data_IF_554351823320
#
_entry.id   IF_554351823320
#
_cell.length_a   1.000
_cell.length_b   1.000
_cell.length_c   1.000
_cell.angle_alpha   90.00
_cell.angle_beta   90.00
_cell.angle_gamma   90.00
#
_symmetry.space_group_name_H-M   'P 1'
#
loop_
_entity.id
_entity.type
_entity.pdbx_description
1 polymer ?
#
# COMPACT_ATOMS: atom_id res chain seq x y z
N UNK A 1 14.68 6.52 3.39
CA UNK A 1 13.63 6.70 3.18
C UNK A 1 12.65 6.66 4.06
N UNK A 2 12.02 8.02 4.41
CA UNK A 2 11.13 8.24 5.37
C UNK A 2 9.51 7.42 5.27
N UNK A 3 8.51 8.13 5.70
CA UNK A 3 7.44 7.88 5.90
C UNK A 3 6.68 7.92 4.69
N UNK A 4 5.91 7.63 3.47
CA UNK A 4 5.13 8.28 2.75
C UNK A 4 3.88 7.77 3.43
N UNK A 5 2.87 9.11 3.05
CA UNK A 5 1.70 9.32 3.33
C UNK A 5 1.01 9.77 2.69
N UNK A 6 -0.73 9.38 2.52
CA UNK A 6 -1.79 9.92 1.67
C UNK A 6 -1.81 11.52 2.62
N UNK A 7 -1.75 12.43 1.84
CA UNK A 7 -2.39 13.78 2.41
C UNK A 7 -3.79 13.58 2.36
N UNK A 8 -4.87 12.96 2.83
CA UNK A 8 -5.88 13.13 3.62
C UNK A 8 -6.62 12.75 4.80
N UNK A 9 -7.26 13.74 4.90
CA UNK A 9 -8.33 13.05 6.14
C UNK A 9 -7.03 12.83 7.61
N UNK A 10 -6.64 11.88 8.01
CA UNK A 10 -5.63 12.16 9.26
C UNK A 10 -4.69 11.45 8.78
N UNK A 11 -4.30 11.63 7.10
CA UNK A 11 -2.73 12.13 7.03
C UNK A 11 -1.83 13.30 7.16
N UNK A 12 -2.80 13.75 6.31
CA UNK A 12 -2.46 15.52 6.44
C UNK A 12 -2.14 15.55 7.94
N UNK A 13 -2.83 15.27 9.16
CA UNK A 13 -2.31 15.48 10.59
C UNK A 13 -0.95 14.61 10.93
N UNK A 14 -0.60 13.51 10.71
CA UNK A 14 0.48 12.77 10.72
C UNK A 14 1.61 13.60 9.75
N UNK A 15 1.02 13.95 8.50
CA UNK A 15 2.23 14.63 7.77
C UNK A 15 2.68 16.20 8.13
N UNK A 16 2.22 16.62 9.12
CA UNK A 16 2.32 18.37 10.03
C UNK A 16 2.92 17.56 10.69
N UNK A 17 2.48 16.48 11.59
CA UNK A 17 2.97 16.55 12.72
C UNK A 17 4.26 16.00 12.91
N UNK A 18 4.89 14.80 12.03
CA UNK A 18 5.85 14.37 11.67
C UNK A 18 7.44 15.64 11.25
N UNK A 19 6.09 17.04 10.10
CA UNK A 19 7.41 17.89 9.90
C UNK A 19 7.45 18.74 11.13
N UNK A 20 6.68 18.46 12.48
CA UNK A 20 7.07 20.20 13.53
C UNK A 20 7.86 19.31 14.19
N UNK A 21 8.04 17.92 13.83
CA UNK A 21 9.04 16.77 14.80
C UNK A 21 10.17 16.54 14.60
N UNK A 22 10.73 17.07 12.91
CA UNK A 22 11.69 17.07 11.53
C UNK A 22 11.63 14.92 11.53
N UNK A 23 10.46 14.64 11.61
CA UNK A 23 10.65 13.17 11.46
C UNK A 23 10.56 13.10 9.07
N UNK A 24 11.06 12.61 9.17
CA UNK A 24 11.40 12.15 7.22
C UNK A 24 10.00 11.75 7.27
N UNK A 25 8.74 12.31 6.80
CA UNK A 25 7.73 12.07 6.47
C UNK A 25 7.54 12.84 5.11
N UNK A 26 6.72 11.99 3.71
CA UNK A 26 6.87 12.37 2.47
C UNK A 26 5.14 12.57 2.37
N UNK A 27 4.72 13.53 1.63
CA UNK A 27 3.26 13.07 1.03
C UNK A 27 2.93 12.27 -0.54
N UNK A 28 2.32 11.56 -0.62
CA UNK A 28 2.32 10.54 -1.55
C UNK A 28 1.87 12.18 -2.48
N UNK A 29 2.36 11.95 -3.42
CA UNK A 29 1.68 12.56 -4.70
C UNK A 29 0.18 11.94 -5.23
N UNK A 30 -0.84 13.05 -5.28
CA UNK A 30 -2.01 13.31 -5.84
C UNK A 30 -2.76 12.48 -6.14
N UNK A 31 -1.91 12.51 -7.94
CA UNK A 31 -2.32 12.39 -9.20
C UNK A 31 -2.55 10.67 -8.36
N UNK A 32 -1.39 9.94 -7.53
CA UNK A 32 -0.88 8.46 -7.29
C UNK A 32 -2.50 8.09 -6.45
N UNK A 33 -2.83 9.22 -5.28
CA UNK A 33 -3.91 8.93 -4.21
C UNK A 33 -4.97 8.72 -4.78
N UNK A 34 -5.05 9.72 -6.40
CA UNK A 34 -6.69 10.11 -6.48
C UNK A 34 -6.64 8.48 -7.50
N UNK A 35 -5.93 7.55 -7.92
CA UNK A 35 -6.53 6.71 -8.22
C UNK A 35 -7.27 5.68 -7.32
N UNK A 36 -7.90 4.75 -7.79
CA UNK A 36 -8.66 3.71 -7.10
C UNK A 36 -7.76 2.73 -6.99
N UNK A 37 -8.13 1.53 -5.70
CA UNK A 37 -6.96 0.50 -5.33
C UNK A 37 -6.60 -0.27 -6.35
N UNK A 38 -8.31 -0.37 -7.45
CA UNK A 38 -7.37 -1.39 -8.21
C UNK A 38 -6.53 -0.81 -9.57
N UNK A 39 -7.13 0.41 -9.82
CA UNK A 39 -5.99 0.98 -10.55
C UNK A 39 -4.35 0.87 -10.27
N UNK A 40 -4.28 1.42 -8.95
CA UNK A 40 -2.78 1.05 -8.21
C UNK A 40 -2.07 -0.58 -8.39
N UNK A 41 -3.16 -1.24 -7.97
CA UNK A 41 -2.61 -2.66 -8.77
C UNK A 41 -2.47 -3.31 -9.84
N UNK A 42 -3.15 -2.71 -10.94
CA UNK A 42 -2.83 -3.08 -12.24
C UNK A 42 -1.94 -2.19 -12.87
N UNK A 43 -0.91 -0.69 -12.44
CA UNK A 43 -0.19 0.17 -12.11
C UNK A 43 1.12 -0.94 -11.63
N UNK A 44 1.07 -1.51 -10.54
CA UNK A 44 2.21 -1.93 -9.07
C UNK A 44 2.53 -4.17 -10.16
N UNK A 45 1.23 -4.22 -10.69
CA UNK A 45 1.48 -5.53 -11.17
C UNK A 45 2.71 -6.07 -11.94
N UNK A 46 3.25 -4.92 -12.48
CA UNK A 46 4.27 -5.55 -13.96
C UNK A 46 5.67 -5.46 -12.65
N UNK A 47 5.85 -4.85 -11.49
CA UNK A 47 6.59 -4.69 -10.87
C UNK A 47 6.68 -6.00 -9.95
N UNK A 48 5.32 -6.25 -9.36
CA UNK A 48 4.55 -7.57 -8.75
C UNK A 48 5.56 -8.93 -9.44
N UNK A 49 5.42 -9.20 -10.77
CA UNK A 49 5.54 -10.35 -11.84
C UNK A 49 7.01 -10.19 -12.52
N UNK A 50 7.50 -9.49 -12.21
CA UNK A 50 9.07 -9.52 -12.42
C UNK A 50 10.04 -9.63 -11.10
N UNK A 51 8.98 -9.38 -9.90
CA UNK A 51 9.84 -9.85 -8.82
C UNK A 51 10.88 -8.70 -8.16
N UNK A 52 10.34 -7.61 -8.63
CA UNK A 52 11.56 -6.72 -8.32
C UNK A 52 11.92 -6.23 -6.70
N UNK A 53 10.31 -6.25 -6.01
CA UNK A 53 10.74 -6.13 -4.67
C UNK A 53 10.37 -7.69 -3.87
N UNK A 54 10.75 -7.82 -3.02
CA UNK A 54 11.02 -9.03 -2.19
C UNK A 54 9.98 -8.79 -0.96
N UNK A 55 9.16 -9.79 -0.26
CA UNK A 55 8.46 -9.85 1.16
C UNK A 55 9.97 -10.11 2.06
N UNK A 56 10.07 -9.57 3.09
CA UNK A 56 11.23 -9.90 4.18
C UNK A 56 10.34 -11.30 5.07
N UNK A 57 11.31 -11.80 5.28
CA UNK A 57 10.79 -13.26 6.16
C UNK A 57 10.06 -12.99 7.16
N UNK A 58 10.42 -11.94 8.25
CA UNK A 58 9.45 -10.95 9.17
C UNK A 58 8.24 -11.15 8.27
N UNK A 59 7.76 -10.30 7.32
CA UNK A 59 6.66 -10.08 6.98
C UNK A 59 5.78 -11.57 6.30
N UNK A 60 6.79 -11.95 5.91
CA UNK A 60 6.29 -13.44 5.36
C UNK A 60 5.69 -14.80 5.99
N UNK A 61 6.20 -15.01 7.38
CA UNK A 61 6.17 -15.46 8.56
C UNK A 61 4.94 -15.27 9.49
N UNK A 62 4.96 -13.27 9.75
CA UNK A 62 3.97 -12.96 10.72
C UNK A 62 2.52 -12.99 10.23
N UNK A 63 2.02 -13.88 11.91
CA UNK A 63 0.36 -13.92 11.61
C UNK A 63 -0.17 -12.99 12.84
N UNK A 64 -1.09 -12.44 12.40
CA UNK A 64 -1.64 -12.23 13.78
C UNK A 64 -3.61 -12.08 13.51
N UNK A 65 -4.19 -11.95 14.62
CA UNK A 65 -5.77 -11.97 14.77
C UNK A 65 -5.99 -10.82 14.48
N UNK A 66 -6.94 -10.76 13.42
CA UNK A 66 -7.87 -9.69 13.16
C UNK A 66 -8.82 -10.25 12.33
N UNK A 67 -10.30 -9.33 13.14
CA UNK A 67 -11.63 -9.66 12.81
C UNK A 67 -11.92 -11.20 12.81
N UNK A 68 -11.35 -11.60 13.90
CA UNK A 68 -11.56 -13.15 14.53
C UNK A 68 -11.10 -13.96 13.91
N UNK A 69 -9.86 -13.50 12.81
CA UNK A 69 -9.59 -14.47 12.09
C UNK A 69 -7.76 -14.93 12.55
N UNK A 70 -6.91 -15.56 12.70
CA UNK A 70 -5.51 -15.60 12.53
C UNK A 70 -4.94 -16.55 11.32
N UNK A 71 -4.11 -15.18 10.76
CA UNK A 71 -3.41 -15.26 9.23
C UNK A 71 -2.48 -14.33 8.90
N UNK A 72 -1.63 -14.95 8.30
CA UNK A 72 -1.02 -13.52 7.44
C UNK A 72 -1.61 -12.49 6.41
N UNK A 73 -1.96 -11.78 7.17
CA UNK A 73 -3.00 -10.92 6.23
C UNK A 73 -2.77 -10.00 4.93
N UNK A 74 -0.82 -10.00 5.69
CA UNK A 74 -0.44 -9.16 3.98
C UNK A 74 -0.39 -10.66 2.71
N UNK A 75 -0.10 -11.36 3.16
CA UNK A 75 -0.39 -12.78 2.35
C UNK A 75 -1.84 -12.78 1.61
N UNK A 76 -2.65 -13.12 2.25
CA UNK A 76 -4.25 -13.03 2.41
C UNK A 76 -4.44 -11.82 1.36
N UNK A 77 -4.42 -10.49 1.63
CA UNK A 77 -4.97 -9.59 0.69
C UNK A 77 -4.01 -9.59 -0.50
N UNK A 78 -2.95 -9.77 -0.56
CA UNK A 78 -2.30 -9.14 -1.87
C UNK A 78 -2.78 -10.61 -3.11
N UNK A 79 -2.37 -11.55 -2.31
CA UNK A 79 -2.53 -13.06 -3.43
C UNK A 79 -4.06 -13.53 -3.62
N UNK A 80 -5.57 -12.51 -3.21
CA UNK A 80 -6.91 -12.77 -3.08
C UNK A 80 -7.41 -11.59 -3.81
N UNK A 81 -6.61 -10.69 -4.65
CA UNK A 81 -7.00 -9.65 -4.94
C UNK A 81 -7.67 -10.33 -6.49
N UNK A 82 -8.39 -9.24 -7.05
CA UNK A 82 -9.16 -9.75 -8.05
C UNK A 82 -9.74 -8.41 -8.36
N UNK A 83 -9.35 -8.37 -10.01
CA UNK A 83 -10.00 -6.61 -10.71
C UNK A 83 -11.26 -7.08 -10.74
N UNK A 84 -11.82 -5.69 -10.33
CA UNK A 84 -13.46 -5.51 -10.75
C UNK A 84 -14.11 -6.37 -10.18
N UNK A 85 -13.53 -6.55 -8.71
CA UNK A 85 -14.55 -7.64 -7.89
C UNK A 85 -16.04 -6.68 -6.93
N UNK A 86 -16.57 -7.16 -7.04
CA UNK A 86 -18.22 -6.60 -6.47
C UNK A 86 -18.14 -6.51 -5.35
N UNK A 87 -17.46 -7.50 -4.33
CA UNK A 87 -17.02 -7.61 -2.96
C UNK A 87 -15.86 -7.34 -2.45
N UNK A 88 -15.37 -5.79 -2.63
CA UNK A 88 -13.83 -5.48 -2.59
C UNK A 88 -14.45 -5.05 -1.02
N UNK A 89 -15.64 -3.90 -1.40
CA UNK A 89 -15.93 -3.23 0.23
C UNK A 89 -16.16 -4.15 1.18
N UNK A 90 -16.38 -5.39 0.90
CA UNK A 90 -16.65 -6.33 2.25
C UNK A 90 -15.36 -6.80 2.94
N UNK A 91 -14.44 -6.55 1.97
CA UNK A 91 -12.69 -7.20 2.17
C UNK A 91 -12.02 -5.80 3.12
N UNK A 92 -10.77 -6.44 3.55
CA UNK A 92 -9.81 -5.80 4.18
C UNK A 92 -8.72 -5.55 3.06
N UNK A 93 -8.63 -4.78 2.29
CA UNK A 93 -7.40 -4.72 1.60
C UNK A 93 -5.79 -3.02 1.70
N UNK A 94 -6.00 -2.57 2.94
CA UNK A 94 -5.00 -1.95 3.31
C UNK A 94 -4.08 -2.21 2.91
N UNK A 95 -3.51 -3.51 3.29
CA UNK A 95 -2.12 -4.10 3.32
C UNK A 95 -1.78 -4.44 1.53
N UNK A 96 -3.11 -4.58 0.95
CA UNK A 96 -2.84 -4.55 -0.74
C UNK A 96 -2.33 -3.10 -0.93
N UNK A 97 -3.31 -1.72 -0.40
CA UNK A 97 -2.76 -0.57 -0.97
C UNK A 97 -1.50 -1.04 -0.40
N UNK A 98 -1.01 -0.54 1.11
CA UNK A 98 0.70 -0.51 1.31
C UNK A 98 0.54 -1.16 0.33
N UNK A 99 1.45 -2.27 0.11
CA UNK A 99 2.02 -2.73 -0.94
C UNK A 99 2.31 -2.51 -2.10
N UNK A 100 1.24 -1.91 -2.95
CA UNK A 100 0.66 -1.45 -3.98
C UNK A 100 1.63 0.17 -4.28
N UNK A 101 1.46 0.77 -3.09
CA UNK A 101 1.89 2.45 -2.93
C UNK A 101 3.23 1.92 -2.75
N UNK A 102 4.06 1.14 -2.04
CA UNK A 102 5.37 0.36 -1.76
C UNK A 102 6.35 -0.08 -3.45
N UNK A 103 5.46 -0.41 -4.20
CA UNK A 103 6.15 -0.96 -5.57
C UNK A 103 5.99 0.03 -6.46
N UNK A 104 4.86 0.86 -6.77
CA UNK A 104 4.71 2.23 -7.31
C UNK A 104 5.72 3.31 -6.94
N UNK A 105 5.77 3.87 -5.99
CA UNK A 105 7.09 4.92 -5.28
C UNK A 105 8.54 4.16 -5.31
N UNK A 106 8.51 3.06 -4.93
CA UNK A 106 9.72 2.15 -5.67
C UNK A 106 10.68 2.36 -6.71
N UNK A 107 9.37 1.85 -8.04
CA UNK A 107 9.81 1.74 -9.44
C UNK A 107 9.33 2.39 -10.32
N UNK A 108 8.25 3.26 -10.18
CA UNK A 108 7.53 4.01 -10.55
C UNK A 108 8.15 4.94 -11.66
N UNK A 109 8.37 4.74 -12.86
CA UNK A 109 8.54 6.13 -13.29
C UNK A 109 7.71 7.04 -13.70
N UNK A 110 7.73 8.77 -13.72
CA UNK A 110 6.74 9.62 -13.23
C UNK A 110 5.87 9.76 -14.59
N UNK A 111 5.85 8.92 -15.73
CA UNK A 111 4.55 8.35 -16.54
C UNK A 111 3.21 8.42 -16.00
N UNK A 112 3.52 7.52 -14.39
CA UNK A 112 2.44 7.41 -14.01
C UNK A 112 2.11 7.85 -12.54
N UNK A 113 2.70 8.92 -12.42
CA UNK A 113 2.82 9.93 -11.10
C UNK A 113 2.65 11.13 -11.67
#
# INVERSE_FOLDING_TARGET
LGVFIEDASMGSILLQKGESLGWPVNKIESALTSKGKDERAIMASGYHYRGLAKISRYAYEKTAVFKGETANHLHKQVSRFHLADKNAHKRADDLLDDYTYGLIIAFGSGDAI
#
